data_IF_204516790331
#
_entry.id   IF_204516790331
#
_cell.length_a   1.000
_cell.length_b   1.000
_cell.length_c   1.000
_cell.angle_alpha   90.00
_cell.angle_beta   90.00
_cell.angle_gamma   90.00
#
_symmetry.space_group_name_H-M   'P 1'
#
loop_
_entity.id
_entity.type
_entity.pdbx_description
1 polymer ?
#
# COMPACT_ATOMS: atom_id res chain seq x y z
N UNK A 1 41.34 13.95 4.84
CA UNK A 1 40.06 13.34 4.42
C UNK A 1 39.53 14.33 4.50
N UNK A 2 38.43 14.47 2.93
CA UNK A 2 37.89 15.98 2.46
C UNK A 2 36.98 16.30 3.01
N UNK A 3 36.29 16.62 4.53
CA UNK A 3 34.77 16.51 4.82
C UNK A 3 34.16 17.62 4.26
N UNK A 4 34.81 18.22 3.08
CA UNK A 4 33.48 18.88 2.31
C UNK A 4 32.85 17.63 0.94
N UNK A 5 33.87 16.87 0.54
CA UNK A 5 33.48 16.08 -0.09
C UNK A 5 32.61 14.93 0.56
N UNK A 6 32.78 14.64 1.90
CA UNK A 6 31.67 13.56 2.52
C UNK A 6 30.44 14.41 2.65
N UNK A 7 30.06 15.69 2.85
CA UNK A 7 28.90 16.06 3.18
C UNK A 7 28.46 16.16 1.64
N UNK A 8 28.33 16.20 0.70
CA UNK A 8 28.07 15.93 -0.58
C UNK A 8 27.61 14.40 -1.02
N UNK A 9 28.49 13.79 -0.60
CA UNK A 9 28.51 12.20 -0.77
C UNK A 9 26.91 11.73 0.21
N UNK A 10 26.68 12.34 1.54
CA UNK A 10 25.70 12.68 2.53
C UNK A 10 24.30 13.03 2.04
N UNK A 11 24.62 14.29 1.24
CA UNK A 11 23.46 14.93 0.73
C UNK A 11 22.87 14.15 -0.82
N UNK A 12 23.71 13.15 -1.70
CA UNK A 12 23.62 12.50 -2.54
C UNK A 12 22.53 11.67 -2.11
N UNK A 13 23.16 10.53 -0.76
CA UNK A 13 22.80 9.60 -0.33
C UNK A 13 21.17 9.83 0.31
N UNK A 14 21.23 10.89 0.92
CA UNK A 14 19.70 11.35 1.16
C UNK A 14 18.71 11.55 0.52
N UNK A 15 19.52 12.06 -0.74
CA UNK A 15 18.20 12.18 -1.90
C UNK A 15 17.71 11.05 -2.42
N UNK A 16 19.02 10.14 -2.69
CA UNK A 16 18.91 8.51 -3.33
C UNK A 16 17.95 7.62 -2.42
N UNK A 17 18.00 8.04 -0.86
CA UNK A 17 16.99 7.56 0.31
C UNK A 17 15.53 7.85 0.02
N UNK A 18 15.35 9.32 -0.32
CA UNK A 18 14.10 9.61 -1.03
C UNK A 18 13.19 9.05 -1.90
N UNK A 19 14.22 9.04 -2.99
CA UNK A 19 13.63 8.18 -4.01
C UNK A 19 13.30 7.00 -3.82
N UNK A 20 14.74 6.10 -2.82
CA UNK A 20 13.81 5.05 -2.30
C UNK A 20 12.42 5.01 -1.78
N UNK A 21 12.18 5.79 -1.12
CA UNK A 21 10.81 5.67 -0.42
C UNK A 21 9.27 6.51 -1.27
N UNK A 22 10.31 6.78 -2.63
CA UNK A 22 9.51 7.01 -3.93
C UNK A 22 8.72 8.41 -3.71
N UNK A 23 9.89 9.48 -2.95
CA UNK A 23 9.66 10.77 -2.71
C UNK A 23 10.48 11.31 -4.32
N UNK A 24 9.67 12.18 -5.25
CA UNK A 24 10.58 12.58 -6.36
C UNK A 24 11.76 13.39 -5.90
N UNK A 25 12.97 13.45 -6.19
CA UNK A 25 13.78 14.66 -5.73
C UNK A 25 13.36 15.93 -5.82
N UNK A 26 12.70 16.76 -6.37
CA UNK A 26 12.27 17.62 -6.84
C UNK A 26 11.23 17.93 -5.69
N UNK A 27 10.53 17.44 -5.56
CA UNK A 27 9.50 17.34 -4.28
C UNK A 27 10.28 17.10 -2.53
N UNK A 28 11.66 16.52 -2.58
CA UNK A 28 12.17 16.42 -1.59
C UNK A 28 13.08 17.79 -1.21
N UNK A 29 13.51 18.31 -2.74
CA UNK A 29 14.10 19.28 -2.06
C UNK A 29 13.41 20.71 -1.83
N UNK A 30 12.04 20.29 -1.94
CA UNK A 30 11.43 21.99 -1.77
C UNK A 30 10.94 21.23 -0.55
N UNK A 31 11.03 20.15 -0.01
CA UNK A 31 9.79 20.48 1.24
C UNK A 31 10.77 19.41 2.43
N UNK A 32 12.21 19.13 2.33
CA UNK A 32 12.77 17.82 2.91
C UNK A 32 12.98 18.75 4.20
N UNK A 33 12.86 19.99 4.29
CA UNK A 33 13.32 20.45 6.01
C UNK A 33 11.90 20.69 6.64
N UNK A 34 10.75 20.65 5.99
CA UNK A 34 9.30 20.75 6.50
C UNK A 34 8.98 20.33 8.19
N UNK A 35 9.40 19.06 8.60
CA UNK A 35 9.66 18.06 9.44
C UNK A 35 10.41 19.22 10.67
N UNK A 36 11.82 18.99 10.33
CA UNK A 36 12.73 20.27 11.19
C UNK A 36 12.14 21.52 11.35
N UNK A 37 11.69 22.34 10.50
CA UNK A 37 11.26 23.52 10.37
C UNK A 37 9.65 23.32 11.88
N UNK A 38 8.67 22.23 11.21
CA UNK A 38 7.41 22.21 12.76
C UNK A 38 8.19 22.10 13.74
N UNK A 39 8.91 21.23 14.17
CA UNK A 39 9.55 20.47 15.31
C UNK A 39 10.44 21.72 16.19
N UNK A 40 11.47 22.61 15.29
CA UNK A 40 12.03 23.52 15.87
C UNK A 40 11.32 24.92 16.40
N UNK A 41 10.05 24.97 15.43
CA UNK A 41 9.39 26.16 15.93
C UNK A 41 8.50 26.00 16.72
N UNK A 42 8.01 25.10 17.01
CA UNK A 42 6.63 24.43 17.71
C UNK A 42 7.48 24.44 19.36
N UNK A 43 8.74 24.12 19.54
CA UNK A 43 9.40 24.55 20.60
C UNK A 43 9.92 25.99 21.20
N UNK A 44 10.11 26.66 20.45
CA UNK A 44 10.28 27.95 20.12
C UNK A 44 8.95 29.23 19.94
N UNK A 45 7.60 28.59 20.30
CA UNK A 45 6.79 29.33 19.79
C UNK A 45 7.01 31.03 20.06
N UNK A 46 6.65 32.12 18.59
CA UNK A 46 6.88 33.25 19.06
C UNK A 46 5.02 33.58 17.97
N UNK A 47 4.36 35.04 17.55
CA UNK A 47 3.19 34.93 17.21
C UNK A 47 3.55 34.87 15.93
N UNK A 48 4.93 35.24 15.19
CA UNK A 48 5.12 34.95 13.66
C UNK A 48 5.56 33.89 13.61
N UNK A 49 5.41 32.89 14.49
CA UNK A 49 6.69 31.89 14.08
C UNK A 49 5.49 30.60 13.94
N UNK A 50 3.77 31.26 14.22
CA UNK A 50 2.95 30.40 14.28
C UNK A 50 2.20 30.47 13.01
N UNK A 51 2.42 30.75 12.38
CA UNK A 51 1.98 31.05 10.82
C UNK A 51 2.65 29.68 9.81
N UNK A 52 3.95 29.91 10.31
CA UNK A 52 5.44 29.57 9.92
C UNK A 52 5.03 27.80 10.08
N UNK A 53 4.79 27.57 11.40
CA UNK A 53 4.76 26.52 12.01
C UNK A 53 3.66 25.62 11.09
N UNK A 54 2.39 25.86 11.14
CA UNK A 54 1.27 25.63 10.74
C UNK A 54 1.69 25.52 8.82
N UNK A 55 2.09 26.28 8.39
CA UNK A 55 2.74 26.05 6.72
C UNK A 55 3.97 24.78 7.03
N UNK A 56 4.83 24.79 7.81
CA UNK A 56 5.64 23.90 7.58
C UNK A 56 4.92 22.75 8.16
N UNK A 57 4.54 21.92 8.91
CA UNK A 57 2.96 21.06 8.97
C UNK A 57 2.29 20.18 7.72
N UNK A 58 1.99 21.54 7.07
CA UNK A 58 1.07 21.57 5.88
C UNK A 58 2.02 20.94 4.95
N UNK A 59 3.28 21.40 4.39
CA UNK A 59 4.38 21.07 3.84
C UNK A 59 4.89 19.37 4.69
N UNK A 60 4.73 18.70 5.46
CA UNK A 60 5.29 17.97 5.66
C UNK A 60 4.60 17.30 5.51
N UNK A 61 2.67 17.00 5.88
CA UNK A 61 1.87 16.64 5.04
C UNK A 61 1.67 15.84 3.78
N UNK A 62 1.97 17.11 2.94
CA UNK A 62 2.20 16.55 1.85
C UNK A 62 3.61 16.38 1.23
N UNK A 63 4.86 15.99 1.75
CA UNK A 63 5.93 15.29 1.93
C UNK A 63 5.56 13.33 2.34
N UNK A 64 4.74 13.69 3.39
CA UNK A 64 4.31 12.02 3.55
C UNK A 64 3.38 11.83 2.37
N UNK A 65 2.27 12.33 1.90
CA UNK A 65 1.69 12.28 0.97
C UNK A 65 1.90 11.90 -0.36
N UNK A 66 3.28 12.16 -0.43
CA UNK A 66 4.40 11.61 -1.64
C UNK A 66 4.94 10.45 -1.65
N UNK A 67 4.85 9.92 0.44
CA UNK A 67 5.42 8.32 0.38
C UNK A 67 4.58 7.38 1.02
N UNK A 68 3.19 7.19 0.24
CA UNK A 68 1.76 6.42 0.83
C UNK A 68 2.70 5.31 1.63
N UNK A 69 3.47 4.77 1.47
CA UNK A 69 3.66 3.06 1.61
C UNK A 69 4.84 3.02 2.55
N UNK A 70 5.55 4.23 3.25
CA UNK A 70 6.57 4.73 4.16
C UNK A 70 6.04 5.43 5.65
N UNK A 71 5.88 4.88 6.70
CA UNK A 71 5.78 5.07 8.20
C UNK A 71 6.33 7.01 8.39
N UNK A 72 5.37 7.23 8.69
CA UNK A 72 4.92 8.64 9.08
C UNK A 72 6.84 9.23 9.64
N UNK A 73 6.96 8.37 10.55
CA UNK A 73 7.98 8.63 11.02
C UNK A 73 10.01 8.42 10.80
N UNK A 74 9.57 7.37 9.58
CA UNK A 74 10.18 7.41 8.79
C UNK A 74 10.76 8.75 7.55
N UNK A 75 9.72 9.05 7.40
CA UNK A 75 9.70 10.54 6.82
C UNK A 75 9.86 11.54 7.65
N UNK A 76 9.69 11.29 9.20
CA UNK A 76 10.44 12.59 9.79
C UNK A 76 11.49 11.94 9.97
N UNK A 77 12.32 11.51 10.31
CA UNK A 77 13.67 11.07 10.54
C UNK A 77 14.20 11.82 8.98
N UNK A 78 14.01 11.10 7.73
CA UNK A 78 14.58 11.82 6.57
C UNK A 78 14.64 13.51 6.41
N UNK A 79 13.43 13.84 6.72
CA UNK A 79 13.48 15.33 6.92
C UNK A 79 13.66 15.81 7.94
N UNK A 80 14.72 15.81 9.20
CA UNK A 80 15.08 15.98 10.06
C UNK A 80 16.70 15.75 10.04
N UNK A 81 17.32 14.65 8.84
CA UNK A 81 18.29 14.45 8.48
C UNK A 81 18.71 15.66 7.10
N UNK A 82 17.84 16.12 6.31
CA UNK A 82 18.15 17.06 5.02
C UNK A 82 17.96 18.20 6.06
N UNK A 83 17.43 18.73 6.82
CA UNK A 83 17.75 19.99 7.28
C UNK A 83 18.59 20.00 8.33
N UNK A 84 18.74 19.47 9.19
CA UNK A 84 20.44 19.29 9.70
C UNK A 84 21.48 19.81 8.60
N UNK A 85 21.82 18.63 7.61
CA UNK A 85 22.60 18.85 6.58
C UNK A 85 22.50 20.40 5.85
N UNK A 86 21.34 20.80 5.89
CA UNK A 86 21.28 22.31 4.92
C UNK A 86 21.69 22.93 6.06
N UNK A 87 21.54 23.03 7.44
CA UNK A 87 22.15 23.81 8.62
C UNK A 87 23.65 23.34 8.73
N UNK A 88 23.82 22.43 7.90
CA UNK A 88 25.44 22.23 8.26
C UNK A 88 26.06 22.97 7.15
N UNK A 89 25.67 23.30 5.66
CA UNK A 89 26.68 23.58 4.70
C UNK A 89 25.83 25.02 5.08
N UNK A 90 25.15 25.65 5.29
CA UNK A 90 24.99 26.64 6.04
C UNK A 90 25.89 27.34 6.83
N UNK A 91 25.98 26.96 7.65
CA UNK A 91 27.04 27.23 9.08
C UNK A 91 28.53 27.12 8.54
N UNK A 92 28.75 26.20 7.43
CA UNK A 92 30.07 26.41 6.88
C UNK A 92 30.28 27.24 5.89
N UNK A 93 29.57 27.74 5.33
CA UNK A 93 29.98 29.12 4.63
C UNK A 93 30.06 30.72 5.32
N UNK A 94 29.57 30.79 6.16
CA UNK A 94 29.15 31.64 6.93
C UNK A 94 30.99 31.86 7.83
N UNK A 95 31.32 30.92 7.51
CA UNK A 95 32.77 30.76 8.55
C UNK A 95 33.93 30.92 7.60
N UNK A 96 33.75 30.87 6.32
CA UNK A 96 35.00 31.17 5.41
C UNK A 96 35.80 32.20 5.62
N UNK A 97 35.41 33.16 6.44
CA UNK A 97 35.61 35.04 6.64
C UNK A 97 36.80 34.74 7.46
N UNK A 98 36.65 33.90 9.18
CA UNK A 98 37.68 33.81 9.78
C UNK A 98 38.37 32.70 9.55
N UNK A 99 39.72 32.90 9.80
CA UNK A 99 40.24 31.90 8.77
C UNK A 99 40.85 30.86 10.02
N UNK A 100 40.29 31.55 11.40
CA UNK A 100 41.58 30.56 12.43
C UNK A 100 40.87 29.33 12.79
N UNK A 101 39.48 28.71 12.96
CA UNK A 101 38.61 27.69 13.88
C UNK A 101 37.99 27.24 12.96
N UNK A 102 37.58 26.67 11.56
CA UNK A 102 36.38 25.57 11.14
C UNK A 102 36.65 24.90 12.23
N UNK A 103 35.38 24.68 13.04
CA UNK A 103 35.25 23.66 14.35
C UNK A 103 35.10 22.68 13.44
N UNK A 104 35.46 21.57 13.04
CA UNK A 104 35.86 20.14 12.49
C UNK A 104 34.93 19.08 13.41
N UNK A 105 34.97 19.56 14.53
CA UNK A 105 34.22 18.73 15.43
C UNK A 105 32.80 19.00 15.31
N UNK A 106 32.27 19.98 14.96
CA UNK A 106 30.99 20.08 15.37
C UNK A 106 30.18 19.56 13.94
N UNK A 107 30.94 19.75 12.53
CA UNK A 107 31.01 19.13 11.35
C UNK A 107 30.89 17.49 11.21
N UNK A 108 31.95 17.27 12.15
CA UNK A 108 31.73 15.70 12.22
C UNK A 108 30.70 15.20 12.94
N UNK A 109 30.39 16.12 14.27
CA UNK A 109 29.18 15.53 14.98
C UNK A 109 28.24 15.50 14.37
N UNK A 110 27.82 16.59 13.64
CA UNK A 110 26.54 16.98 12.57
C UNK A 110 26.39 15.78 11.12
N UNK A 111 27.46 15.19 10.72
CA UNK A 111 27.41 14.52 9.64
C UNK A 111 27.28 12.85 10.42
N UNK A 112 27.58 12.77 11.74
CA UNK A 112 27.26 11.22 12.22
C UNK A 112 25.61 11.53 12.13
N UNK A 113 24.99 12.83 12.86
CA UNK A 113 23.72 12.67 13.54
C UNK A 113 22.77 12.42 12.02
N UNK A 114 23.57 13.05 11.07
CA UNK A 114 22.72 12.87 9.31
C UNK A 114 22.74 11.35 9.44
N UNK A 115 23.63 10.25 9.40
CA UNK A 115 23.81 9.47 8.83
C UNK A 115 23.26 8.15 10.08
N UNK A 116 22.99 8.48 11.11
CA UNK A 116 22.10 8.14 12.10
C UNK A 116 20.53 8.35 11.98
N UNK A 117 19.75 9.21 11.39
CA UNK A 117 19.24 9.85 10.91
C UNK A 117 18.67 8.81 10.07
N UNK A 118 19.38 8.76 9.16
CA UNK A 118 19.09 8.30 7.78
C UNK A 118 19.00 6.50 7.86
N UNK A 119 20.02 5.80 9.01
CA UNK A 119 19.87 4.58 9.21
C UNK A 119 18.54 3.99 9.73
N UNK A 120 18.06 5.03 10.77
CA UNK A 120 16.37 4.72 11.32
C UNK A 120 15.56 4.84 10.65
N UNK A 121 15.57 6.03 9.82
CA UNK A 121 14.26 6.50 8.97
C UNK A 121 14.72 4.91 7.56
N UNK A 122 15.61 4.32 7.50
CA UNK A 122 15.76 3.30 6.44
C UNK A 122 14.94 1.92 7.23
N UNK A 123 15.64 1.31 8.35
CA UNK A 123 15.13 0.55 9.51
C UNK A 123 13.01 0.48 9.59
N UNK A 124 12.70 1.77 9.43
CA UNK A 124 11.34 1.64 9.78
C UNK A 124 11.21 1.64 8.58
N UNK A 125 10.95 2.28 7.22
CA UNK A 125 10.44 1.76 5.88
C UNK A 125 10.66 0.16 5.81
N UNK A 126 11.57 -0.42 6.15
CA UNK A 126 12.01 -1.95 5.79
C UNK A 126 10.79 -2.79 6.34
N UNK A 127 10.80 -2.00 7.64
CA UNK A 127 9.47 -2.86 8.50
C UNK A 127 8.98 -3.07 7.82
N UNK A 128 8.05 -1.38 7.53
CA UNK A 128 6.72 -1.39 6.80
C UNK A 128 6.69 -2.14 5.73
N UNK A 129 7.48 -2.68 5.11
CA UNK A 129 7.07 -3.13 3.45
C UNK A 129 7.58 -4.68 4.11
N UNK A 130 7.87 -5.15 5.13
CA UNK A 130 7.51 -6.67 5.75
C UNK A 130 6.34 -6.77 6.26
N UNK A 131 5.71 -5.69 6.80
CA UNK A 131 3.91 -5.70 7.24
C UNK A 131 3.29 -5.54 5.90
N UNK A 132 3.31 -5.16 4.61
CA UNK A 132 2.73 -4.67 3.73
C UNK A 132 2.52 -5.69 2.88
N UNK A 133 3.23 -6.93 3.09
CA UNK A 133 3.84 -8.02 2.25
C UNK A 133 2.79 -8.99 3.02
N UNK A 134 2.85 -8.85 4.25
CA UNK A 134 2.29 -9.91 4.78
C UNK A 134 0.82 -9.32 4.92
N UNK A 135 0.32 -8.39 5.18
CA UNK A 135 -0.86 -8.02 4.62
C UNK A 135 -1.65 -8.21 3.30
N UNK A 136 -0.88 -8.10 2.15
CA UNK A 136 -1.63 -8.11 0.94
C UNK A 136 -1.31 -9.87 0.61
N UNK A 137 -0.69 -10.61 1.62
CA UNK A 137 -0.30 -12.38 1.21
C UNK A 137 -2.22 -12.96 2.04
N UNK A 138 -2.33 -12.13 3.34
CA UNK A 138 -3.24 -12.60 3.71
C UNK A 138 -4.36 -12.57 3.35
N UNK A 139 -4.85 -10.78 2.48
CA UNK A 139 -5.91 -10.67 1.77
C UNK A 139 -6.23 -11.65 0.96
N UNK A 140 -4.96 -12.10 -0.33
CA UNK A 140 -4.67 -13.13 -1.09
C UNK A 140 -5.70 -14.31 -0.86
N UNK A 141 -5.01 -15.16 0.63
CA UNK A 141 -5.78 -15.74 0.92
C UNK A 141 -6.71 -15.76 1.23
N UNK A 142 -7.46 -14.96 2.26
CA UNK A 142 -9.01 -15.03 2.29
C UNK A 142 -9.71 -14.47 1.12
N UNK A 143 -9.69 -13.91 -0.18
CA UNK A 143 -9.68 -13.98 -1.48
C UNK A 143 -10.44 -14.96 -1.76
N UNK A 144 -8.99 -16.84 -1.68
CA UNK A 144 -9.02 -17.42 -2.23
C UNK A 144 -10.40 -18.45 -1.89
N UNK A 145 -10.32 -17.91 -0.43
CA UNK A 145 -10.76 -18.90 0.70
C UNK A 145 -12.18 -18.86 0.30
N UNK A 146 -12.97 -17.43 0.40
CA UNK A 146 -13.95 -16.78 0.06
C UNK A 146 -14.23 -17.32 -1.66
N UNK A 147 -13.71 -17.42 -2.42
CA UNK A 147 -13.64 -17.82 -3.55
C UNK A 147 -14.13 -19.31 -3.66
N UNK A 148 -13.19 -20.14 -2.84
CA UNK A 148 -13.43 -21.54 -2.56
C UNK A 148 -14.77 -21.63 -1.85
N UNK A 149 -15.60 -20.89 -1.37
CA UNK A 149 -16.23 -21.32 -0.43
C UNK A 149 -17.96 -20.75 -1.86
N UNK A 150 -17.32 -19.59 -2.45
CA UNK A 150 -18.69 -19.43 -3.47
C UNK A 150 -18.76 -20.59 -4.20
N UNK A 151 -17.80 -20.95 -4.61
CA UNK A 151 -17.57 -22.40 -5.73
C UNK A 151 -18.60 -23.47 -4.99
N UNK A 152 -18.54 -23.84 -3.83
CA UNK A 152 -18.83 -24.87 -3.41
C UNK A 152 -20.00 -24.64 -3.48
N UNK A 153 -20.89 -23.37 -3.07
CA UNK A 153 -21.95 -22.97 -2.90
C UNK A 153 -22.75 -23.28 -3.96
N UNK A 154 -22.17 -22.67 -4.98
CA UNK A 154 -22.64 -23.19 -6.69
C UNK A 154 -22.34 -24.60 -7.10
N UNK A 155 -21.60 -25.09 -6.42
CA UNK A 155 -21.63 -26.84 -7.03
C UNK A 155 -22.56 -27.41 -6.42
N UNK A 156 -23.00 -27.14 -4.71
CA UNK A 156 -23.89 -28.02 -4.07
C UNK A 156 -25.63 -27.54 -4.41
N UNK A 157 -25.85 -26.09 -4.89
CA UNK A 157 -26.94 -25.60 -5.84
C UNK A 157 -27.29 -26.62 -6.52
N UNK A 158 -26.22 -26.58 -7.97
CA UNK A 158 -26.08 -26.85 -9.10
C UNK A 158 -26.58 -28.84 -9.18
N UNK A 159 -26.28 -29.64 -7.90
CA UNK A 159 -26.08 -30.88 -7.91
C UNK A 159 -27.63 -30.88 -7.20
N UNK A 160 -28.25 -29.81 -6.29
CA UNK A 160 -29.66 -30.38 -5.87
C UNK A 160 -30.27 -29.91 -6.87
N UNK A 161 -30.39 -29.07 -7.69
CA UNK A 161 -31.10 -28.81 -9.06
C UNK A 161 -30.99 -30.21 -9.79
N UNK A 162 -29.95 -30.54 -10.33
CA UNK A 162 -29.56 -32.15 -10.71
C UNK A 162 -30.66 -32.91 -10.22
N UNK A 163 -30.41 -33.75 -8.95
CA UNK A 163 -31.41 -34.13 -7.94
C UNK A 163 -32.60 -33.96 -8.51
N UNK A 164 -33.36 -32.93 -8.15
CA UNK A 164 -34.98 -32.55 -8.11
C UNK A 164 -34.99 -32.99 -9.78
N UNK A 165 -34.47 -32.41 -10.71
CA UNK A 165 -34.57 -32.75 -12.47
C UNK A 165 -34.50 -34.00 -12.33
N UNK A 166 -33.95 -34.80 -11.95
CA UNK A 166 -33.73 -36.62 -12.41
C UNK A 166 -35.36 -37.47 -11.67
N UNK A 167 -35.31 -36.96 -10.65
CA UNK A 167 -36.54 -37.39 -9.62
C UNK A 167 -37.62 -36.97 -10.32
N UNK A 168 -37.95 -35.69 -10.17
CA UNK A 168 -39.78 -35.01 -11.36
C UNK A 168 -39.54 -36.11 -12.56
N UNK A 169 -38.38 -35.98 -13.85
CA UNK A 169 -38.34 -36.66 -14.96
C UNK A 169 -38.57 -38.11 -14.48
N UNK A 170 -38.69 -38.95 -13.62
CA UNK A 170 -38.68 -40.60 -13.63
C UNK A 170 -40.12 -40.46 -13.21
N UNK A 171 -41.13 -39.51 -12.70
CA UNK A 171 -42.97 -39.61 -13.18
C UNK A 171 -43.52 -39.36 -13.93
N UNK A 172 -43.00 -38.74 -15.25
CA UNK A 172 -43.78 -38.00 -16.27
C UNK A 172 -42.87 -38.89 -17.66
N UNK A 173 -43.82 -38.51 -18.55
CA UNK A 173 -43.50 -39.57 -19.73
C UNK A 173 -43.17 -38.19 -20.91
N UNK A 174 -42.56 -38.50 -22.03
CA UNK A 174 -41.89 -37.98 -22.96
C UNK A 174 -40.85 -37.67 -23.04
N UNK A 175 -40.46 -37.12 -24.50
CA UNK A 175 -38.84 -36.81 -24.81
C UNK A 175 -37.89 -35.69 -24.23
N UNK A 176 -36.64 -35.70 -24.00
CA UNK A 176 -35.91 -34.89 -22.53
C UNK A 176 -36.22 -33.35 -23.19
N UNK A 177 -36.79 -32.85 -24.53
CA UNK A 177 -37.01 -31.63 -24.51
C UNK A 177 -38.15 -30.82 -24.22
N UNK A 178 -39.03 -31.47 -24.39
CA UNK A 178 -40.62 -32.15 -23.67
C UNK A 178 -40.55 -31.33 -22.61
N UNK A 179 -39.58 -32.65 -21.95
CA UNK A 179 -39.26 -32.28 -19.89
C UNK A 179 -38.71 -31.53 -19.88
N UNK A 180 -37.52 -30.93 -20.13
CA UNK A 180 -36.94 -30.34 -20.14
C UNK A 180 -37.96 -28.40 -19.77
N UNK A 181 -38.62 -28.63 -21.17
CA UNK A 181 -39.26 -27.37 -20.80
C UNK A 181 -40.82 -26.81 -19.94
N UNK A 182 -40.90 -28.72 -19.54
CA UNK A 182 -42.18 -28.62 -18.90
C UNK A 182 -41.46 -28.44 -17.25
N UNK A 183 -40.17 -28.93 -16.90
CA UNK A 183 -39.84 -28.95 -15.11
C UNK A 183 -39.23 -27.21 -15.50
N UNK A 184 -38.46 -26.47 -16.59
CA UNK A 184 -38.02 -25.85 -16.38
C UNK A 184 -39.55 -24.47 -15.89
N UNK A 185 -40.78 -24.84 -16.80
CA UNK A 185 -41.88 -24.11 -16.00
C UNK A 185 -42.15 -24.06 -14.89
N UNK A 186 -42.07 -25.21 -14.48
CA UNK A 186 -42.45 -26.05 -12.77
C UNK A 186 -41.14 -26.20 -11.95
N UNK A 187 -39.92 -25.22 -12.21
CA UNK A 187 -39.25 -24.98 -11.13
C UNK A 187 -39.17 -24.12 -9.94
N UNK A 188 -38.90 -24.48 -8.75
CA UNK A 188 -39.11 -24.39 -7.30
C UNK A 188 -38.57 -22.97 -7.00
N UNK A 189 -38.71 -21.80 -6.47
CA UNK A 189 -38.25 -20.74 -6.42
C UNK A 189 -37.03 -20.32 -5.92
N UNK A 190 -36.86 -21.20 -4.95
CA UNK A 190 -35.43 -21.36 -4.28
C UNK A 190 -33.80 -22.53 -5.70
N UNK A 191 -34.39 -22.59 -6.64
CA UNK A 191 -33.73 -23.09 -7.74
C UNK A 191 -33.61 -22.42 -9.25
N UNK A 192 -34.94 -20.90 -8.65
CA UNK A 192 -35.05 -20.25 -10.07
C UNK A 192 -33.57 -19.37 -10.49
N UNK A 193 -32.40 -18.86 -9.87
CA UNK A 193 -31.10 -18.34 -9.88
C UNK A 193 -30.04 -19.46 -9.83
N UNK A 194 -29.92 -20.62 -10.51
CA UNK A 194 -29.26 -21.77 -9.75
C UNK A 194 -28.53 -21.90 -11.22
N UNK A 195 -29.32 -21.64 -12.23
CA UNK A 195 -28.49 -21.32 -14.03
C UNK A 195 -29.35 -20.32 -14.64
N UNK A 196 -28.32 -19.45 -15.07
CA UNK A 196 -28.98 -18.27 -16.30
C UNK A 196 -30.01 -19.13 -17.21
N UNK A 197 -29.74 -20.14 -17.68
CA UNK A 197 -30.78 -20.98 -18.44
C UNK A 197 -31.30 -22.41 -18.19
N UNK A 198 -32.24 -22.17 -17.41
CA UNK A 198 -32.74 -23.45 -16.61
C UNK A 198 -32.88 -24.47 -17.44
N UNK A 199 -33.76 -24.22 -18.70
CA UNK A 199 -34.23 -25.30 -19.43
C UNK A 199 -32.86 -26.18 -20.35
N UNK A 200 -31.94 -24.85 -20.60
CA UNK A 200 -30.99 -25.62 -20.96
C UNK A 200 -30.31 -26.65 -20.12
N UNK A 201 -29.68 -26.25 -19.03
CA UNK A 201 -29.53 -27.23 -17.85
C UNK A 201 -29.99 -28.56 -17.90
N UNK A 202 -31.44 -28.08 -17.66
CA UNK A 202 -32.38 -29.19 -17.29
C UNK A 202 -32.10 -30.65 -18.62
N UNK A 203 -32.59 -29.82 -20.15
CA UNK A 203 -31.92 -30.54 -20.50
C UNK A 203 -30.68 -31.33 -20.73
N UNK A 204 -29.81 -30.29 -20.72
CA UNK A 204 -28.47 -31.21 -20.64
C UNK A 204 -28.39 -32.60 -19.32
N UNK A 205 -29.15 -32.19 -18.21
CA UNK A 205 -28.64 -33.43 -17.56
C UNK A 205 -29.72 -34.55 -17.55
N UNK A 206 -30.80 -34.38 -18.40
CA UNK A 206 -31.65 -35.61 -18.95
C UNK A 206 -30.78 -36.21 -19.79
N UNK A 207 -30.36 -35.72 -20.67
CA UNK A 207 -29.74 -36.43 -21.62
C UNK A 207 -28.23 -36.70 -21.41
N UNK A 208 -28.18 -36.46 -20.44
CA UNK A 208 -26.94 -36.89 -19.73
C UNK A 208 -27.00 -38.58 -19.23
N UNK A 209 -28.14 -38.34 -18.65
CA UNK A 209 -28.83 -39.78 -17.89
C UNK A 209 -28.43 -40.51 -19.00
N UNK A 210 -29.44 -40.72 -20.33
CA UNK A 210 -29.64 -41.58 -21.28
C UNK A 210 -28.31 -41.67 -22.20
N UNK A 211 -27.05 -40.90 -21.86
CA UNK A 211 -25.52 -41.89 -22.30
C UNK A 211 -24.89 -42.63 -21.00
N UNK A 212 -25.24 -43.00 -20.10
CA UNK A 212 -24.38 -42.67 -18.40
C UNK A 212 -24.90 -44.16 -18.09
N UNK A 213 -26.16 -44.75 -19.17
CA UNK A 213 -26.73 -45.93 -18.34
C UNK A 213 -26.19 -47.21 -19.12
#
# INVERSE_FOLDING_TARGET
MDIVKMALDQFDQLIETAEDFGIKKDTFLKLGQSAMHATYFERNPTDESRAYVDRAKQQFNELCDAAPGVPREAVEFLSAAFGLHIATFLHSEDKQEDEEHCDCEWLVETLMDVSSFMGVARGLAKKADGLLERFQSEQRQLLSQAGAKGAAAKHRRHAEMKKWVLEKAATLRGDDMNLARKLSASLPPEMADVSANPQRFIYDVLRSRQRGG
#
